data_IF_431208479300
#
_entry.id   IF_431208479300
#
_cell.length_a   1.000
_cell.length_b   1.000
_cell.length_c   1.000
_cell.angle_alpha   90.00
_cell.angle_beta   90.00
_cell.angle_gamma   90.00
#
_symmetry.space_group_name_H-M   'P 1'
#
loop_
_entity.id
_entity.type
_entity.pdbx_description
1 polymer ?
#
# COMPACT_ATOMS: atom_id res chain seq x y z
N UNK A 1 11.19 -8.86 59.60
CA UNK A 1 10.74 -8.36 58.40
C UNK A 1 9.92 -9.46 57.43
N UNK A 2 9.48 -9.28 56.73
CA UNK A 2 8.70 -10.03 55.31
C UNK A 2 6.94 -10.48 55.66
N UNK A 3 6.37 -9.66 55.27
CA UNK A 3 4.69 -9.72 54.91
C UNK A 3 4.87 -10.66 53.60
N UNK A 4 4.10 -11.61 53.96
CA UNK A 4 3.88 -12.27 52.47
C UNK A 4 2.36 -11.88 52.42
N UNK A 5 2.23 -11.73 50.12
CA UNK A 5 0.97 -11.31 50.06
C UNK A 5 1.64 -12.16 48.54
N UNK A 6 1.04 -13.43 48.06
CA UNK A 6 0.79 -13.56 46.88
C UNK A 6 -0.55 -13.57 46.53
N UNK A 7 -0.72 -12.36 45.71
CA UNK A 7 -2.27 -12.63 44.88
C UNK A 7 -2.60 -11.97 43.71
N UNK A 8 -2.81 -12.66 42.69
CA UNK A 8 -2.46 -12.05 41.62
C UNK A 8 -4.02 -10.80 41.00
N UNK A 9 -3.63 -9.76 40.52
CA UNK A 9 -4.35 -8.66 39.94
C UNK A 9 -4.08 -8.62 38.71
N UNK A 10 -5.31 -9.29 37.50
CA UNK A 10 -5.28 -8.97 36.34
C UNK A 10 -5.14 -7.33 35.79
N UNK A 11 -4.60 -6.98 35.09
CA UNK A 11 -5.05 -5.77 34.19
C UNK A 11 -4.58 -6.03 32.98
N UNK A 12 -5.25 -5.45 31.75
CA UNK A 12 -4.96 -5.57 30.27
C UNK A 12 -4.53 -4.49 30.23
N UNK A 13 -3.26 -4.83 29.36
CA UNK A 13 -2.01 -3.50 28.91
C UNK A 13 -2.13 -4.90 27.61
N UNK A 14 -3.01 -4.65 26.72
CA UNK A 14 -3.03 -4.68 25.22
C UNK A 14 -2.79 -3.41 24.67
N UNK A 15 -2.57 -2.01 25.45
CA UNK A 15 -2.56 -0.96 24.50
C UNK A 15 -1.19 -0.64 23.94
N UNK A 16 -1.25 -1.45 22.92
CA UNK A 16 0.35 -0.97 22.10
C UNK A 16 -0.11 0.55 21.54
N UNK A 17 1.31 0.85 22.59
CA UNK A 17 1.69 2.51 22.78
C UNK A 17 2.77 2.20 21.61
N UNK A 18 2.51 2.32 20.23
CA UNK A 18 3.31 2.95 19.05
C UNK A 18 3.00 4.01 18.58
N UNK A 19 3.50 4.76 19.65
CA UNK A 19 3.83 6.04 19.12
C UNK A 19 4.69 6.05 18.17
N UNK A 20 3.73 6.57 16.63
CA UNK A 20 4.58 5.94 15.82
C UNK A 20 6.23 6.96 15.70
N UNK A 21 6.91 6.64 15.56
CA UNK A 21 7.98 7.70 15.39
C UNK A 21 8.45 8.30 14.39
N UNK A 22 8.76 9.36 14.32
CA UNK A 22 8.78 10.47 13.29
C UNK A 22 9.36 10.13 12.46
N UNK A 23 10.73 9.18 11.90
CA UNK A 23 10.85 8.71 11.01
C UNK A 23 9.77 7.77 10.32
N UNK A 24 8.62 7.19 10.70
CA UNK A 24 7.64 5.95 10.41
C UNK A 24 6.74 7.19 9.68
N UNK A 25 6.34 8.43 10.10
CA UNK A 25 5.24 9.45 10.05
C UNK A 25 5.98 10.42 8.60
N UNK A 26 7.63 10.41 8.42
CA UNK A 26 8.14 10.92 7.36
C UNK A 26 7.89 10.40 6.21
N UNK A 27 7.97 8.63 6.33
CA UNK A 27 8.10 7.90 5.68
C UNK A 27 6.99 7.73 4.34
N UNK A 28 5.57 7.71 5.20
CA UNK A 28 4.68 7.51 5.13
C UNK A 28 4.02 8.86 4.12
N UNK A 29 4.81 10.15 4.77
CA UNK A 29 3.81 11.24 4.12
C UNK A 29 5.17 11.61 2.68
N UNK A 30 6.15 10.81 2.29
CA UNK A 30 6.71 10.52 1.01
C UNK A 30 6.02 9.74 0.55
N UNK A 31 5.72 8.45 1.31
CA UNK A 31 5.24 7.39 0.13
C UNK A 31 3.95 8.21 -0.20
N UNK A 32 2.98 8.63 0.35
CA UNK A 32 1.29 9.56 -0.10
C UNK A 32 1.74 10.29 -1.21
N UNK A 33 2.67 11.33 -0.73
CA UNK A 33 3.20 12.43 -1.59
C UNK A 33 3.61 12.06 -3.27
N UNK A 34 4.02 11.17 -3.34
CA UNK A 34 4.82 10.29 -4.73
C UNK A 34 3.57 9.26 -5.10
N UNK A 35 2.42 8.83 -4.59
CA UNK A 35 1.65 8.10 -5.00
C UNK A 35 0.50 9.22 -5.34
N UNK A 36 0.41 10.19 -4.83
CA UNK A 36 -0.75 11.60 -5.49
C UNK A 36 -0.03 12.25 -6.76
N UNK A 37 1.21 12.33 -6.76
CA UNK A 37 1.87 13.17 -7.81
C UNK A 37 2.64 12.33 -8.84
N UNK A 38 2.95 11.71 -8.55
CA UNK A 38 3.95 10.89 -9.29
C UNK A 38 2.88 9.78 -10.22
N UNK A 39 2.21 8.60 -8.74
CA UNK A 39 2.08 7.05 -9.84
C UNK A 39 0.16 7.66 -9.65
N UNK A 40 0.14 9.03 -9.64
CA UNK A 40 -1.58 9.49 -9.83
C UNK A 40 -1.32 9.58 -11.69
N UNK A 41 -0.91 10.16 -12.13
CA UNK A 41 -0.23 10.67 -13.76
C UNK A 41 -0.01 9.39 -14.48
N UNK A 42 0.81 8.70 -13.85
CA UNK A 42 1.05 7.30 -14.85
C UNK A 42 0.08 5.82 -14.81
N UNK A 43 -1.04 6.17 -13.96
CA UNK A 43 -2.29 5.17 -13.22
C UNK A 43 -3.17 6.27 -14.18
N UNK A 44 -3.35 7.65 -14.69
CA UNK A 44 -4.45 8.07 -15.10
C UNK A 44 -4.02 7.70 -16.45
N UNK A 45 -2.47 7.79 -16.99
CA UNK A 45 -1.91 7.83 -18.68
C UNK A 45 -2.13 6.68 -18.73
N UNK A 46 -1.88 5.33 -17.85
CA UNK A 46 -2.41 3.79 -18.39
C UNK A 46 -3.77 3.51 -18.62
N UNK A 47 -4.21 4.29 -17.92
CA UNK A 47 -5.98 4.06 -17.99
C UNK A 47 -6.53 4.59 -19.11
N UNK A 48 -6.02 5.97 -19.53
CA UNK A 48 -6.71 7.15 -20.90
C UNK A 48 -6.01 6.26 -22.33
N UNK A 49 -4.63 5.63 -21.68
CA UNK A 49 -4.29 5.18 -23.13
C UNK A 49 -4.64 3.75 -23.85
N UNK A 50 -5.18 2.99 -22.38
CA UNK A 50 -5.64 1.61 -23.15
C UNK A 50 -4.41 0.65 -23.60
N UNK A 51 -3.19 1.63 -23.73
CA UNK A 51 -2.32 0.42 -24.40
C UNK A 51 -1.71 -0.54 -23.55
N UNK A 52 -1.13 -1.56 -23.84
CA UNK A 52 -0.95 -2.44 -22.44
C UNK A 52 0.54 -2.05 -22.24
N UNK A 53 1.43 -1.42 -23.12
CA UNK A 53 2.60 -0.95 -22.90
C UNK A 53 2.89 -0.12 -21.75
N UNK A 54 1.67 1.06 -21.44
CA UNK A 54 1.89 2.27 -20.88
C UNK A 54 1.10 1.33 -19.10
N UNK A 55 -0.16 0.59 -19.28
CA UNK A 55 -0.16 -0.32 -17.88
C UNK A 55 0.62 -1.16 -17.38
N UNK A 56 1.69 -1.73 -18.55
CA UNK A 56 3.09 -2.65 -17.83
C UNK A 56 3.85 -1.81 -17.06
N UNK A 57 3.92 -0.79 -17.64
CA UNK A 57 5.20 0.68 -16.93
C UNK A 57 4.93 0.63 -15.73
N UNK A 58 3.27 1.17 -15.68
CA UNK A 58 2.63 1.92 -14.61
C UNK A 58 2.91 0.46 -13.45
N UNK A 59 2.81 -0.78 -13.87
CA UNK A 59 2.52 -2.26 -13.11
C UNK A 59 4.09 -2.23 -12.82
N UNK A 60 5.18 -2.36 -13.31
CA UNK A 60 6.36 -2.30 -13.25
C UNK A 60 6.63 -1.44 -12.41
N UNK A 61 6.50 0.17 -12.21
CA UNK A 61 6.93 0.81 -11.01
C UNK A 61 6.27 1.10 -10.05
N UNK A 62 5.11 0.68 -10.07
CA UNK A 62 4.13 0.66 -8.46
C UNK A 62 4.49 -0.75 -7.85
N UNK A 63 4.87 -2.09 -8.71
CA UNK A 63 6.05 -2.94 -7.92
C UNK A 63 7.13 -2.62 -7.71
N UNK A 64 7.88 -2.08 -8.17
CA UNK A 64 8.93 -1.47 -7.34
C UNK A 64 8.64 -0.78 -6.56
N UNK A 65 8.39 0.44 -6.26
CA UNK A 65 7.53 1.29 -5.57
C UNK A 65 6.85 0.69 -4.20
N UNK A 66 6.21 -0.48 -4.60
CA UNK A 66 5.88 -1.86 -3.16
C UNK A 66 6.76 -2.11 -3.06
N UNK A 67 7.77 -2.70 -3.56
CA UNK A 67 9.15 -3.44 -3.00
C UNK A 67 10.16 -2.66 -2.45
N UNK A 68 10.57 -1.06 -2.69
CA UNK A 68 11.37 -0.39 -1.92
C UNK A 68 10.46 0.37 -0.37
N UNK A 69 9.69 -0.11 -0.07
CA UNK A 69 8.78 0.33 0.83
C UNK A 69 8.00 -0.81 1.82
N UNK A 70 8.34 -1.49 1.20
CA UNK A 70 8.10 -2.96 2.07
C UNK A 70 5.99 -3.14 1.68
N UNK A 71 5.24 -2.38 0.79
CA UNK A 71 4.00 -2.29 0.77
C UNK A 71 3.65 -3.51 -0.38
N UNK A 72 3.19 -4.43 0.81
CA UNK A 72 2.58 -5.99 -0.51
C UNK A 72 1.77 -5.14 -0.99
N UNK A 73 0.47 -4.50 -0.74
CA UNK A 73 -0.42 -4.53 -1.41
C UNK A 73 -0.12 -3.47 -2.71
N UNK A 74 0.61 -2.77 -2.96
CA UNK A 74 1.02 -2.41 -3.81
C UNK A 74 2.12 -3.38 -5.08
N UNK A 75 3.03 -3.95 -4.74
CA UNK A 75 3.58 -5.36 -4.68
C UNK A 75 2.77 -6.29 -5.65
N UNK A 76 1.48 -6.58 -4.77
CA UNK A 76 0.42 -7.42 -5.23
C UNK A 76 -0.41 -7.05 -6.51
N UNK A 77 -0.73 -5.26 -6.59
CA UNK A 77 -1.30 -4.54 -7.30
C UNK A 77 -0.42 -4.84 -8.68
N UNK A 78 0.77 -4.50 -8.60
CA UNK A 78 1.45 -4.51 -9.66
C UNK A 78 2.04 -5.64 -10.51
N UNK A 79 1.84 -6.82 -9.50
CA UNK A 79 2.33 -8.45 -9.89
C UNK A 79 0.58 -8.82 -10.94
N UNK A 80 -0.21 -8.40 -10.30
CA UNK A 80 -1.87 -8.63 -10.58
C UNK A 80 -2.12 -8.15 -12.05
N UNK A 81 -1.52 -6.79 -12.29
CA UNK A 81 -1.84 -6.31 -13.48
C UNK A 81 -0.61 -6.61 -14.74
N UNK A 82 0.55 -7.47 -14.21
CA UNK A 82 1.53 -7.47 -14.99
C UNK A 82 0.88 -8.97 -15.85
N UNK A 83 0.32 -9.59 -14.97
CA UNK A 83 -0.32 -11.09 -15.25
C UNK A 83 -2.00 -10.65 -16.07
N UNK A 84 -2.42 -9.84 -16.02
CA UNK A 84 -3.69 -9.78 -16.80
C UNK A 84 -3.20 -9.17 -18.27
N UNK A 85 -2.15 -8.40 -18.11
CA UNK A 85 -1.79 -7.44 -19.76
C UNK A 85 -1.05 -8.62 -20.34
N UNK A 86 -0.44 -9.74 -19.70
CA UNK A 86 0.29 -10.53 -20.09
C UNK A 86 -0.36 -11.70 -20.93
N UNK A 87 -1.86 -11.60 -20.20
CA UNK A 87 -3.25 -12.96 -20.31
C UNK A 87 -4.12 -11.79 -21.78
N UNK A 88 -3.68 -10.68 -21.68
CA UNK A 88 -4.58 -9.72 -22.20
C UNK A 88 -5.84 -10.04 -22.07
N UNK A 89 -6.37 -9.90 -21.01
CA UNK A 89 -7.41 -9.53 -20.22
C UNK A 89 -8.01 -8.28 -19.48
N UNK A 90 -8.46 -7.83 -20.68
CA UNK A 90 -8.89 -6.65 -20.49
C UNK A 90 -9.94 -6.43 -19.29
N UNK A 91 -11.11 -7.11 -19.25
CA UNK A 91 -11.92 -6.69 -17.67
C UNK A 91 -10.97 -6.78 -17.15
N UNK A 92 -9.99 -8.21 -15.96
CA UNK A 92 -9.41 -7.45 -15.20
C UNK A 92 -8.33 -6.81 -15.26
N UNK A 93 -7.82 -6.48 -16.21
CA UNK A 93 -7.41 -4.56 -16.05
C UNK A 93 -7.85 -3.94 -15.30
N UNK A 94 -8.85 -3.36 -16.33
CA UNK A 94 -9.65 -2.27 -15.83
C UNK A 94 -10.22 -2.66 -14.47
N UNK A 95 -10.61 -3.73 -13.93
CA UNK A 95 -10.68 -4.00 -12.57
C UNK A 95 -9.65 -3.72 -11.66
N UNK A 96 -9.15 -4.17 -12.03
CA UNK A 96 -7.44 -3.94 -11.53
C UNK A 96 -7.32 -2.26 -11.39
N UNK A 97 -7.32 -1.46 -12.12
CA UNK A 97 -6.90 -0.38 -12.51
C UNK A 97 -7.86 0.62 -11.63
N UNK A 98 -9.06 0.38 -11.97
CA UNK A 98 -10.39 0.97 -10.70
C UNK A 98 -9.99 0.44 -9.52
N UNK A 99 -9.35 -0.68 -9.19
CA UNK A 99 -9.28 -0.81 -7.59
C UNK A 99 -8.19 0.11 -7.21
N UNK A 100 -6.69 0.73 -7.83
CA UNK A 100 -5.70 1.13 -7.84
C UNK A 100 -6.06 2.47 -6.53
N UNK A 101 -7.38 3.41 -6.91
CA UNK A 101 -7.25 4.46 -6.08
C UNK A 101 -7.88 3.95 -4.90
N UNK A 102 -8.75 2.83 -4.78
CA UNK A 102 -9.22 2.42 -3.40
C UNK A 102 -8.00 2.12 -2.50
N UNK A 103 -7.62 1.56 -3.20
CA UNK A 103 -5.98 1.43 -1.98
C UNK A 103 -5.62 2.31 -1.77
N UNK A 104 -5.07 3.93 -2.57
CA UNK A 104 -4.61 4.44 -2.28
C UNK A 104 -5.16 5.31 -0.63
N UNK A 105 -6.44 5.31 -0.85
CA UNK A 105 -7.28 6.05 0.25
C UNK A 105 -7.13 4.92 1.04
N UNK A 106 -6.97 3.72 1.33
CA UNK A 106 -6.85 3.07 2.33
C UNK A 106 -5.33 2.97 3.22
N UNK A 107 -4.11 3.44 2.69
CA UNK A 107 -2.70 3.68 3.01
C UNK A 107 -3.46 5.21 3.87
N UNK A 108 -4.38 5.99 3.26
CA UNK A 108 -4.12 7.64 3.47
C UNK A 108 -5.28 7.49 5.23
N UNK A 109 -5.58 6.39 5.38
CA UNK A 109 -6.89 6.19 6.72
C UNK A 109 -6.24 5.43 7.82
N UNK A 110 -4.64 4.93 7.45
CA UNK A 110 -3.50 4.64 8.16
C UNK A 110 -3.03 6.09 9.24
N UNK A 111 -3.20 6.85 9.06
CA UNK A 111 -2.68 8.04 9.78
C UNK A 111 -3.09 8.15 10.74
#
# INVERSE_FOLDING_TARGET
ISYAVKEKISDNVGANNYSPLPETLEKISEIIHRLENEFQLLWENARESGNFADIEDFANRIRAFGEQYSLASLINLGKNLLIHVGNFDIDNIEAALNYYPKRIEEIRIIR
#
